data_IF_198588813527
#
_entry.id   IF_198588813527
#
_cell.length_a   1.000
_cell.length_b   1.000
_cell.length_c   1.000
_cell.angle_alpha   90.00
_cell.angle_beta   90.00
_cell.angle_gamma   90.00
#
_symmetry.space_group_name_H-M   'P 1'
#
loop_
_entity.id
_entity.type
_entity.pdbx_description
1 polymer ?
#
# COMPACT_ATOMS: atom_id res chain seq x y z
N UNK A 1 -2.15 12.28 -10.70
CA UNK A 1 -1.42 13.14 -10.32
C UNK A 1 -0.44 11.98 -10.32
N UNK A 2 0.75 12.08 -11.30
CA UNK A 2 1.87 10.56 -11.41
C UNK A 2 3.36 10.87 -10.79
N UNK A 3 3.77 10.16 -10.14
CA UNK A 3 5.43 10.77 -9.51
C UNK A 3 6.21 10.42 -10.44
N UNK A 4 7.23 11.31 -10.47
CA UNK A 4 8.47 11.65 -11.48
C UNK A 4 9.45 10.95 -10.81
N UNK A 5 9.50 10.88 -9.95
CA UNK A 5 10.62 9.71 -9.52
C UNK A 5 10.28 8.42 -9.35
N UNK A 6 11.27 7.52 -8.90
CA UNK A 6 10.94 6.10 -8.49
C UNK A 6 10.39 5.75 -7.50
N UNK A 7 8.91 5.04 -7.15
CA UNK A 7 8.52 4.75 -5.59
C UNK A 7 9.71 4.81 -4.22
N UNK A 8 10.13 4.15 -4.43
CA UNK A 8 11.54 3.53 -4.13
C UNK A 8 12.56 4.67 -3.40
N UNK A 9 12.68 5.33 -4.60
CA UNK A 9 13.63 6.87 -4.11
C UNK A 9 13.48 7.79 -3.31
N UNK A 10 11.86 8.36 -3.84
CA UNK A 10 10.79 9.18 -3.17
C UNK A 10 10.24 8.42 -1.58
N UNK A 11 9.86 7.58 -1.28
CA UNK A 11 9.65 6.52 -0.18
C UNK A 11 11.05 6.70 1.05
N UNK A 12 12.13 6.74 0.23
CA UNK A 12 13.43 6.92 0.81
C UNK A 12 14.02 8.03 1.58
N UNK A 13 13.48 9.21 0.64
CA UNK A 13 13.76 10.47 0.93
C UNK A 13 12.50 11.15 1.85
N UNK A 14 10.92 10.71 2.11
CA UNK A 14 10.50 10.69 3.14
C UNK A 14 10.62 10.12 4.08
N UNK A 15 11.10 9.06 4.43
CA UNK A 15 11.58 7.79 5.43
C UNK A 15 13.11 9.00 6.28
N UNK A 16 13.66 9.81 5.35
CA UNK A 16 14.94 10.41 5.65
C UNK A 16 14.01 11.71 6.38
N UNK A 17 13.14 12.58 5.96
CA UNK A 17 12.36 13.74 6.50
C UNK A 17 11.86 13.25 7.48
N UNK A 18 11.25 11.94 7.98
CA UNK A 18 10.32 11.54 9.33
C UNK A 18 11.11 11.35 10.19
N UNK A 19 12.68 10.90 10.26
CA UNK A 19 13.66 10.69 11.13
C UNK A 19 14.18 12.07 11.29
N UNK A 20 14.22 12.59 10.25
CA UNK A 20 15.12 14.21 11.27
C UNK A 20 13.82 14.93 11.61
N UNK A 21 12.64 14.90 11.74
CA UNK A 21 11.56 15.09 12.34
C UNK A 21 11.52 15.01 13.49
N UNK A 22 11.48 13.85 13.79
CA UNK A 22 11.42 13.03 15.27
C UNK A 22 13.00 13.35 16.00
N UNK A 23 14.39 13.29 15.21
CA UNK A 23 15.30 14.03 15.77
C UNK A 23 14.83 15.65 16.58
N UNK A 24 14.44 16.67 15.44
CA UNK A 24 13.66 17.82 16.40
C UNK A 24 13.13 18.09 17.33
N UNK A 25 12.02 16.78 17.56
CA UNK A 25 11.00 16.28 18.78
C UNK A 25 12.40 16.22 20.23
N UNK A 26 13.03 15.56 19.15
CA UNK A 26 13.72 14.64 20.85
C UNK A 26 15.04 15.64 21.28
N UNK A 27 15.53 16.59 20.28
CA UNK A 27 16.31 17.55 20.44
C UNK A 27 15.70 18.53 21.24
N UNK A 28 14.79 19.13 21.34
CA UNK A 28 13.38 19.88 22.18
C UNK A 28 12.68 19.64 22.98
N UNK A 29 12.27 18.46 23.23
CA UNK A 29 11.20 18.21 23.95
C UNK A 29 11.70 18.57 25.33
N UNK A 30 12.85 19.02 26.06
CA UNK A 30 13.09 19.09 27.26
C UNK A 30 13.39 20.80 27.02
N UNK A 31 13.44 21.71 26.19
CA UNK A 31 13.70 22.92 26.31
C UNK A 31 12.97 23.76 27.17
N UNK A 32 13.09 24.93 27.54
CA UNK A 32 12.51 25.60 28.16
C UNK A 32 12.94 27.12 28.34
N UNK A 33 13.73 27.91 27.87
CA UNK A 33 13.94 29.20 27.18
C UNK A 33 13.77 29.46 25.46
N UNK A 34 13.52 30.77 26.35
CA UNK A 34 12.79 31.61 24.81
C UNK A 34 13.83 31.35 23.27
N UNK A 35 15.16 31.82 23.97
CA UNK A 35 15.95 31.05 22.71
C UNK A 35 15.79 29.71 22.12
N UNK A 36 15.86 28.63 22.96
CA UNK A 36 15.21 27.44 22.14
C UNK A 36 14.44 26.94 21.77
N UNK A 37 13.13 28.04 21.99
CA UNK A 37 12.06 28.23 21.40
C UNK A 37 12.10 29.20 19.93
N UNK A 38 13.09 29.68 19.82
CA UNK A 38 13.17 30.55 18.59
C UNK A 38 13.76 29.85 17.92
N UNK A 39 14.65 28.82 17.93
CA UNK A 39 15.45 27.86 17.16
C UNK A 39 14.74 26.52 17.31
N UNK A 40 13.88 25.97 17.77
CA UNK A 40 13.13 25.81 17.42
C UNK A 40 12.28 25.34 16.29
N UNK A 41 11.79 26.43 16.16
CA UNK A 41 10.47 27.33 14.97
C UNK A 41 11.46 27.62 13.97
N UNK A 42 12.47 27.68 14.49
CA UNK A 42 13.13 28.06 12.61
C UNK A 42 13.51 26.73 12.41
N UNK A 43 13.87 25.75 12.85
CA UNK A 43 14.42 24.52 12.37
C UNK A 43 13.19 23.47 12.17
N UNK A 44 12.13 23.99 12.65
CA UNK A 44 10.37 23.26 12.07
C UNK A 44 10.44 23.85 10.92
N UNK A 45 10.50 25.25 10.85
CA UNK A 45 10.12 26.46 9.41
C UNK A 45 10.97 25.59 8.42
N UNK A 46 12.34 25.23 8.48
CA UNK A 46 13.01 25.04 7.65
C UNK A 46 13.01 23.46 7.13
N UNK A 47 12.67 22.58 7.93
CA UNK A 47 12.38 21.36 7.73
C UNK A 47 10.66 21.11 6.84
N UNK A 48 9.67 22.14 7.31
CA UNK A 48 8.82 22.39 6.42
C UNK A 48 8.78 22.47 5.11
N UNK A 49 9.68 23.63 5.05
CA UNK A 49 9.63 23.66 3.70
C UNK A 49 10.22 22.66 2.41
N UNK A 50 11.67 22.20 2.91
CA UNK A 50 12.27 21.14 2.38
C UNK A 50 11.35 19.57 2.38
N UNK A 51 10.31 19.63 3.15
CA UNK A 51 9.62 18.54 2.91
C UNK A 51 8.15 18.97 2.00
N UNK A 52 8.01 20.27 2.03
CA UNK A 52 7.07 21.02 0.68
C UNK A 52 7.39 20.87 -0.46
N UNK A 53 8.68 21.68 -0.58
CA UNK A 53 9.45 21.59 -1.61
C UNK A 53 9.81 19.85 -2.18
N UNK A 54 10.37 19.15 -1.89
CA UNK A 54 10.41 17.88 -2.21
C UNK A 54 9.25 17.20 -3.03
N UNK A 55 8.28 16.73 -1.75
CA UNK A 55 6.34 16.20 -2.43
C UNK A 55 6.17 16.89 -3.62
N UNK A 56 5.99 18.49 -3.19
CA UNK A 56 6.04 19.45 -4.51
C UNK A 56 6.08 18.64 -5.99
N UNK A 57 7.31 19.08 -5.91
CA UNK A 57 8.09 18.85 -7.32
C UNK A 57 8.57 17.20 -7.65
N UNK A 58 7.92 16.05 -6.97
CA UNK A 58 7.89 14.89 -7.26
C UNK A 58 6.55 14.71 -7.86
N UNK A 59 5.88 15.46 -8.17
CA UNK A 59 4.84 14.91 -9.10
C UNK A 59 4.28 15.58 -10.29
N UNK A 60 3.64 14.93 -11.16
CA UNK A 60 3.04 15.79 -12.42
C UNK A 60 1.86 15.57 -12.69
N UNK A 61 0.49 16.83 -12.76
CA UNK A 61 1.47 17.93 -12.09
C UNK A 61 1.96 18.42 -10.52
N UNK A 62 2.60 19.07 -10.47
CA UNK A 62 2.99 19.25 -9.03
C UNK A 62 2.11 19.67 -7.78
N UNK A 63 2.26 18.77 -6.92
CA UNK A 63 1.51 18.40 -5.60
C UNK A 63 1.19 20.00 -4.76
N UNK A 64 0.41 20.82 -5.15
CA UNK A 64 0.67 22.64 -5.19
C UNK A 64 -0.26 22.22 -3.97
N UNK A 65 -1.22 21.60 -3.32
CA UNK A 65 -2.54 21.52 -2.32
C UNK A 65 -1.19 20.63 -1.25
N UNK A 66 -0.41 20.47 -0.96
CA UNK A 66 0.21 19.02 -0.47
C UNK A 66 0.46 19.72 0.88
N UNK A 67 1.02 21.34 1.00
CA UNK A 67 1.54 21.92 2.06
C UNK A 67 0.38 22.57 2.57
N UNK A 68 -1.02 22.43 2.44
CA UNK A 68 -2.09 22.82 2.92
C UNK A 68 -2.44 20.99 3.44
N UNK A 69 -2.45 20.58 3.11
CA UNK A 69 -2.89 18.90 3.84
C UNK A 69 -1.64 18.56 4.37
N UNK A 70 -0.50 18.75 4.53
CA UNK A 70 0.94 18.43 5.53
C UNK A 70 0.85 19.28 6.55
N UNK A 71 0.64 20.78 6.93
CA UNK A 71 0.57 21.81 7.74
C UNK A 71 0.10 21.50 9.09
N UNK A 72 -0.25 21.06 10.30
CA UNK A 72 -0.52 20.79 11.40
C UNK A 72 -1.36 22.28 11.33
N UNK A 73 -2.65 22.27 11.49
CA UNK A 73 -3.89 23.49 11.94
C UNK A 73 -3.90 23.67 12.91
N UNK A 74 -3.25 25.15 12.81
CA UNK A 74 -3.05 26.39 13.91
C UNK A 74 -4.87 25.87 14.53
N UNK A 75 -4.28 25.73 16.00
CA UNK A 75 -5.84 26.53 16.73
C UNK A 75 -5.71 27.90 17.26
N UNK A 76 -7.02 27.85 17.70
CA UNK A 76 -7.63 28.86 18.15
C UNK A 76 -7.07 29.58 19.29
N UNK A 77 -6.59 30.72 18.69
CA UNK A 77 -5.33 31.64 19.61
C UNK A 77 -6.55 32.42 20.38
N UNK A 78 -7.01 32.17 21.90
CA UNK A 78 -7.59 33.01 22.43
C UNK A 78 -7.20 34.33 23.21
N UNK A 79 -6.33 34.71 22.91
CA UNK A 79 -5.65 36.03 23.33
C UNK A 79 -4.47 36.04 24.45
N UNK A 80 -4.79 34.47 24.93
CA UNK A 80 -3.99 34.40 26.42
C UNK A 80 -2.80 34.27 26.04
N UNK A 81 -2.15 35.01 27.09
CA UNK A 81 -0.43 34.58 27.27
C UNK A 81 -0.10 33.33 27.55
N UNK A 82 0.05 32.73 26.65
CA UNK A 82 0.90 31.47 26.95
C UNK A 82 2.26 31.30 27.80
N UNK A 83 2.61 30.74 28.70
CA UNK A 83 4.34 30.14 29.09
C UNK A 83 4.84 29.78 28.17
N UNK A 84 6.02 30.20 28.30
CA UNK A 84 7.47 29.45 27.22
C UNK A 84 7.49 28.05 27.09
N UNK A 85 6.85 27.62 27.82
CA UNK A 85 7.17 25.91 28.33
C UNK A 85 5.90 25.22 27.49
N UNK A 86 4.87 25.95 27.57
CA UNK A 86 3.69 26.10 26.75
C UNK A 86 3.66 25.93 25.31
N UNK A 87 4.04 26.83 24.84
CA UNK A 87 4.55 27.56 23.21
C UNK A 87 5.55 26.16 23.03
N UNK A 88 6.49 26.11 23.70
CA UNK A 88 7.38 24.87 23.02
C UNK A 88 6.94 23.70 23.01
N UNK A 89 5.87 23.34 24.20
CA UNK A 89 4.87 22.42 23.54
C UNK A 89 4.10 22.14 22.84
N UNK A 90 3.17 23.48 22.29
CA UNK A 90 2.30 23.45 20.98
C UNK A 90 3.00 23.29 19.73
N UNK A 91 4.27 23.70 19.48
CA UNK A 91 5.53 23.25 18.52
C UNK A 91 5.74 22.02 18.15
N UNK A 92 6.49 21.29 19.26
CA UNK A 92 6.65 19.70 19.26
C UNK A 92 5.32 18.74 18.89
N UNK A 93 4.24 19.45 19.52
CA UNK A 93 3.18 18.30 19.25
C UNK A 93 2.59 18.76 17.69
N UNK A 94 2.53 20.04 17.37
CA UNK A 94 2.24 20.20 15.66
C UNK A 94 3.60 19.75 15.03
N UNK A 95 4.85 19.52 15.18
CA UNK A 95 5.59 18.74 14.75
C UNK A 95 5.37 16.87 14.56
N UNK A 96 4.86 16.82 15.76
CA UNK A 96 4.37 15.49 15.79
C UNK A 96 3.36 14.61 15.00
N UNK A 97 2.39 16.06 15.09
CA UNK A 97 1.64 15.43 14.04
C UNK A 97 1.71 15.65 12.38
N UNK A 98 2.43 16.66 12.12
CA UNK A 98 3.22 16.93 10.43
C UNK A 98 3.77 15.05 10.26
N UNK A 99 4.70 15.05 11.20
CA UNK A 99 5.20 13.44 11.18
C UNK A 99 4.53 12.50 10.84
N UNK A 100 3.27 12.24 11.59
CA UNK A 100 1.95 11.49 11.58
C UNK A 100 1.61 11.82 10.39
N UNK A 101 1.81 12.76 10.01
CA UNK A 101 1.15 13.22 8.63
C UNK A 101 1.36 12.99 7.40
N UNK A 102 3.04 12.75 7.46
CA UNK A 102 4.07 11.90 6.43
C UNK A 102 3.61 10.30 6.34
N UNK A 103 3.99 9.46 7.73
CA UNK A 103 4.14 8.25 7.78
C UNK A 103 2.23 7.76 7.17
N UNK A 104 1.70 8.44 7.21
CA UNK A 104 -0.29 8.42 6.54
C UNK A 104 0.14 8.35 5.44
N UNK A 105 0.61 9.89 4.67
CA UNK A 105 0.77 10.29 3.24
C UNK A 105 1.66 9.17 2.46
N UNK A 106 2.74 8.57 3.23
CA UNK A 106 2.87 7.64 2.65
C UNK A 106 2.12 5.96 2.28
N UNK A 107 1.76 5.65 3.47
CA UNK A 107 0.98 4.64 3.34
C UNK A 107 -0.47 4.91 1.95
N UNK A 108 -0.81 5.87 2.16
CA UNK A 108 -1.72 5.83 1.16
C UNK A 108 -1.13 5.92 -0.12
N UNK A 109 -0.03 6.29 -0.28
CA UNK A 109 0.57 6.21 -1.99
C UNK A 109 0.80 5.32 -2.29
N UNK A 110 1.40 4.10 -1.02
CA UNK A 110 2.03 3.00 -1.39
C UNK A 110 0.64 1.66 -1.87
N UNK A 111 -0.50 2.01 -1.38
CA UNK A 111 -1.93 1.31 -1.97
C UNK A 111 -2.15 2.09 -3.49
N UNK A 112 -1.75 3.59 -3.77
CA UNK A 112 -2.08 3.80 -4.85
C UNK A 112 -1.69 3.16 -5.86
N UNK A 113 -2.34 2.50 -7.20
CA UNK A 113 -1.72 1.57 -8.07
C UNK A 113 -0.78 2.78 -9.13
N UNK A 114 -1.84 4.12 -9.37
CA UNK A 114 -1.46 4.88 -10.06
C UNK A 114 -0.19 5.38 -10.01
N UNK A 115 0.29 5.10 -8.67
CA UNK A 115 1.67 5.39 -8.32
C UNK A 115 2.80 4.16 -8.45
N UNK A 116 2.32 3.48 -8.12
CA UNK A 116 2.93 2.27 -7.55
C UNK A 116 3.22 1.08 -8.63
N UNK A 117 2.11 1.03 -9.63
CA UNK A 117 1.65 0.35 -10.62
C UNK A 117 1.48 1.09 -12.01
N UNK A 118 1.94 2.18 -12.09
CA UNK A 118 1.16 2.97 -13.27
C UNK A 118 1.51 2.62 -14.26
N UNK A 119 2.60 1.75 -15.11
CA UNK A 119 2.70 0.67 -16.11
C UNK A 119 1.60 -0.47 -16.52
N UNK A 120 1.18 -1.26 -15.41
CA UNK A 120 0.18 -2.33 -14.95
C UNK A 120 -1.17 -2.34 -15.05
N UNK A 121 -1.52 -1.26 -14.93
CA UNK A 121 -2.81 -0.35 -14.77
C UNK A 121 -3.23 0.06 -16.04
N UNK A 122 -4.57 -0.08 -16.07
CA UNK A 122 -5.49 0.46 -17.40
C UNK A 122 -6.27 1.34 -16.18
N UNK A 123 -5.86 2.65 -16.52
CA UNK A 123 -6.40 4.17 -16.24
C UNK A 123 -8.23 3.76 -16.77
N UNK A 124 -8.43 3.40 -18.16
CA UNK A 124 -9.65 3.49 -18.65
C UNK A 124 -10.57 3.06 -17.85
N UNK A 125 -10.47 1.58 -18.50
CA UNK A 125 -10.83 0.66 -16.98
C UNK A 125 -11.24 0.88 -15.95
N UNK A 126 -10.14 1.46 -14.92
CA UNK A 126 -10.69 2.05 -13.48
C UNK A 126 -11.20 2.89 -13.44
N UNK A 127 -11.29 4.05 -14.84
CA UNK A 127 -12.63 5.14 -14.77
C UNK A 127 -14.00 4.29 -14.71
N UNK A 128 -14.06 3.29 -15.21
CA UNK A 128 -15.60 2.85 -16.09
C UNK A 128 -16.09 1.38 -14.74
N UNK A 129 -15.22 1.15 -13.60
CA UNK A 129 -15.67 0.46 -12.97
C UNK A 129 -16.95 0.82 -12.44
N UNK A 130 -17.88 -0.90 -12.64
CA UNK A 130 -19.41 -0.22 -12.00
C UNK A 130 -19.35 -0.28 -10.24
N UNK A 131 -20.50 0.09 -9.64
CA UNK A 131 -20.50 -0.14 -8.14
C UNK A 131 -19.66 -1.41 -7.76
N UNK A 132 -19.91 -2.70 -8.12
CA UNK A 132 -19.30 -3.35 -7.87
C UNK A 132 -17.61 -3.68 -7.33
N UNK A 133 -16.78 -3.56 -8.66
CA UNK A 133 -15.99 -3.06 -9.09
C UNK A 133 -15.11 -2.13 -8.07
N UNK A 134 -16.02 -0.96 -7.75
CA UNK A 134 -15.93 -0.07 -6.74
C UNK A 134 -15.88 -0.49 -5.66
N UNK A 135 -16.83 -1.18 -4.66
CA UNK A 135 -16.43 -1.39 -3.75
C UNK A 135 -15.18 -2.45 -3.43
N UNK A 136 -15.22 -3.17 -4.33
CA UNK A 136 -14.34 -4.55 -4.18
C UNK A 136 -12.92 -4.03 -4.47
N UNK A 137 -12.67 -2.44 -4.61
CA UNK A 137 -11.13 -1.84 -4.81
C UNK A 137 -11.14 -1.64 -3.54
N UNK A 138 -12.20 -0.85 -3.11
CA UNK A 138 -12.52 -0.40 -1.12
C UNK A 138 -11.87 -0.94 -0.25
N UNK A 139 -12.76 -2.33 -0.55
CA UNK A 139 -11.93 -3.69 0.54
C UNK A 139 -10.96 -4.10 0.24
N UNK A 140 -10.63 -4.43 -1.47
CA UNK A 140 -9.36 -5.01 -1.53
C UNK A 140 -7.75 -3.78 -0.37
N UNK A 141 -8.16 -2.77 -1.11
CA UNK A 141 -7.09 -1.48 -0.82
C UNK A 141 -7.29 -1.49 1.36
N UNK A 142 -8.38 -1.72 1.63
CA UNK A 142 -8.34 -1.75 2.89
C UNK A 142 -8.16 -2.72 3.44
N UNK A 143 -7.77 -3.80 2.91
CA UNK A 143 -6.67 -5.29 3.25
C UNK A 143 -5.72 -5.16 3.59
N UNK A 144 -5.27 -4.06 2.06
CA UNK A 144 -3.65 -3.92 2.26
C UNK A 144 -3.29 -3.06 3.39
N UNK A 145 -4.27 -2.47 4.18
CA UNK A 145 -4.32 -1.73 5.09
C UNK A 145 -4.08 -1.64 6.47
N UNK A 146 -5.00 -3.35 6.75
CA UNK A 146 -5.63 -3.58 7.78
C UNK A 146 -5.19 -3.40 9.20
N UNK A 147 -3.61 -4.10 9.12
CA UNK A 147 -2.56 -3.87 10.04
C UNK A 147 -2.56 -2.75 11.11
N UNK A 148 -2.88 -1.39 10.60
CA UNK A 148 -2.85 -0.52 11.43
C UNK A 148 -3.81 -0.04 12.34
N UNK A 149 -5.04 -0.41 12.07
CA UNK A 149 -6.35 -0.92 12.79
C UNK A 149 -6.76 0.98 13.04
N UNK A 150 -6.67 1.79 11.53
CA UNK A 150 -6.71 3.09 11.65
C UNK A 150 -7.75 3.20 10.72
N UNK A 151 -9.09 4.25 10.73
CA UNK A 151 -9.70 4.27 9.57
C UNK A 151 -8.83 5.27 8.48
N UNK A 152 -8.98 5.18 7.56
CA UNK A 152 -8.72 5.95 5.86
C UNK A 152 -9.70 5.95 4.99
N UNK A 153 -9.23 7.43 4.38
CA UNK A 153 -10.24 8.00 3.47
C UNK A 153 -10.25 7.35 2.20
N UNK A 154 -12.07 7.04 2.41
CA UNK A 154 -12.14 6.10 1.22
C UNK A 154 -12.16 7.08 -0.73
N UNK A 155 -12.56 8.08 -0.38
CA UNK A 155 -12.08 9.28 -1.45
C UNK A 155 -10.71 9.20 -1.77
N UNK A 156 -9.84 9.05 -0.55
CA UNK A 156 -8.13 9.01 -0.79
C UNK A 156 -7.94 7.93 -1.86
N UNK A 157 -8.48 6.59 -1.01
CA UNK A 157 -8.24 5.15 -1.34
C UNK A 157 -8.55 5.37 -2.98
N UNK A 158 -9.94 5.85 -3.57
CA UNK A 158 -10.31 5.49 -4.95
C UNK A 158 -9.54 6.81 -6.02
N UNK A 159 -9.44 7.41 -5.51
CA UNK A 159 -8.85 8.79 -6.48
C UNK A 159 -7.29 7.80 -6.81
N UNK A 160 -6.63 7.78 -5.61
CA UNK A 160 -5.48 7.33 -5.42
C UNK A 160 -5.01 5.96 -6.45
N UNK A 161 -6.04 4.90 -7.01
CA UNK A 161 -6.93 4.10 -7.45
C UNK A 161 -7.32 4.35 -8.72
N UNK A 162 -7.05 5.55 -9.40
CA UNK A 162 -7.71 6.05 -10.83
C UNK A 162 -8.88 5.98 -11.07
N UNK A 163 -10.01 6.17 -9.48
CA UNK A 163 -11.23 5.96 -9.75
C UNK A 163 -12.09 7.46 -9.68
N UNK A 164 -12.01 8.34 -10.05
CA UNK A 164 -12.79 9.81 -10.20
C UNK A 164 -14.54 9.37 -9.34
N UNK A 165 -14.32 10.28 -8.08
CA UNK A 165 -15.58 10.29 -7.70
C UNK A 165 -16.53 11.26 -8.11
N UNK A 166 -17.99 11.26 -8.97
CA UNK A 166 -18.58 11.92 -9.92
C UNK A 166 -19.76 13.29 -8.93
N UNK A 167 -19.96 12.68 -7.51
CA UNK A 167 -20.60 13.99 -7.06
C UNK A 167 -20.32 13.66 -5.29
N UNK A 168 -20.34 14.98 -4.60
CA UNK A 168 -20.33 15.03 -3.28
C UNK A 168 -21.20 14.01 -2.43
N UNK A 169 -20.41 13.34 -1.78
CA UNK A 169 -20.84 11.91 -0.82
C UNK A 169 -21.25 10.75 -1.50
N UNK A 170 -20.85 10.55 -3.12
CA UNK A 170 -20.46 9.11 -3.13
C UNK A 170 -19.65 8.28 -2.77
N UNK A 171 -18.80 8.69 -1.95
CA UNK A 171 -17.71 7.76 -1.19
C UNK A 171 -18.58 7.62 0.52
N UNK A 172 -19.51 8.08 0.55
CA UNK A 172 -20.10 7.95 1.80
C UNK A 172 -21.22 6.30 1.46
N UNK A 173 -22.02 6.96 0.32
CA UNK A 173 -22.92 6.12 0.14
C UNK A 173 -22.07 4.33 -0.20
N UNK A 174 -21.02 4.23 -0.93
CA UNK A 174 -20.36 3.26 -0.98
C UNK A 174 -19.74 2.69 0.40
N UNK A 175 -19.15 3.85 1.74
CA UNK A 175 -19.14 3.13 2.77
C UNK A 175 -20.53 2.70 3.82
N UNK A 176 -21.55 3.23 3.10
CA UNK A 176 -22.82 2.48 3.69
C UNK A 176 -23.12 1.20 3.32
N UNK A 177 -23.20 1.29 2.00
CA UNK A 177 -22.97 -0.17 1.31
C UNK A 177 -22.53 -1.38 2.35
N UNK A 178 -20.89 -1.06 2.28
CA UNK A 178 -20.38 -1.82 2.74
C UNK A 178 -20.32 -2.17 4.32
N UNK A 179 -21.10 -1.26 4.94
CA UNK A 179 -20.93 -1.19 6.53
C UNK A 179 -22.04 -1.75 6.68
N UNK A 180 -23.58 -1.63 6.10
CA UNK A 180 -24.39 -2.27 5.81
C UNK A 180 -24.35 -3.73 5.56
N UNK A 181 -23.34 -4.45 4.85
CA UNK A 181 -22.93 -5.50 5.05
C UNK A 181 -22.36 -6.41 5.87
N UNK A 182 -21.82 -5.49 7.03
CA UNK A 182 -20.86 -5.40 8.06
C UNK A 182 -19.28 -5.60 7.62
N UNK A 183 -18.98 -5.13 6.35
CA UNK A 183 -17.67 -5.68 6.63
C UNK A 183 -16.72 -4.13 6.50
N UNK A 184 -17.04 -3.17 6.78
CA UNK A 184 -16.17 -2.13 7.58
C UNK A 184 -17.02 -1.55 8.56
N UNK A 185 -16.18 -0.82 9.49
CA UNK A 185 -16.79 0.13 9.97
C UNK A 185 -16.42 2.29 9.40
N UNK A 186 -17.22 2.40 10.10
CA UNK A 186 -17.21 3.95 9.18
C UNK A 186 -17.14 5.15 10.12
N UNK A 187 -16.69 5.98 10.42
CA UNK A 187 -16.34 7.24 10.66
C UNK A 187 -16.92 8.33 9.75
N UNK A 188 -17.08 9.27 9.60
CA UNK A 188 -17.68 10.35 8.86
C UNK A 188 -17.14 12.01 9.69
N UNK A 189 -16.10 12.40 9.50
CA UNK A 189 -15.28 13.97 9.41
C UNK A 189 -15.42 14.62 8.62
N UNK A 190 -14.41 15.25 7.90
CA UNK A 190 -14.42 15.93 6.41
C UNK A 190 -14.82 14.98 5.27
N UNK A 191 -14.13 13.87 5.33
CA UNK A 191 -14.33 12.62 4.33
C UNK A 191 -14.98 11.45 5.27
N UNK A 192 -15.02 11.07 4.16
CA UNK A 192 -15.86 9.10 5.14
C UNK A 192 -14.69 8.24 4.81
N UNK A 193 -14.17 8.50 6.39
CA UNK A 193 -13.04 7.05 7.14
C UNK A 193 -13.74 5.88 7.01
N UNK A 194 -12.78 4.88 6.75
CA UNK A 194 -13.29 3.48 6.88
C UNK A 194 -12.01 2.77 7.08
N UNK A 195 -12.17 1.20 8.26
CA UNK A 195 -11.45 0.25 8.57
C UNK A 195 -12.38 -0.85 8.08
N UNK A 196 -11.31 -1.78 7.52
CA UNK A 196 -12.00 -3.39 7.64
C UNK A 196 -12.71 -3.74 8.90
N UNK A 197 -13.79 -4.54 9.07
CA UNK A 197 -13.92 -5.42 10.20
C UNK A 197 -12.91 -6.75 10.05
N UNK A 198 -13.25 -7.51 11.10
CA UNK A 198 -12.61 -8.89 11.00
C UNK A 198 -13.63 -9.78 10.13
N UNK A 199 -14.94 -9.56 9.74
CA UNK A 199 -15.59 -10.24 9.01
C UNK A 199 -15.98 -10.29 7.41
N UNK A 200 -15.12 -8.45 7.48
CA UNK A 200 -14.80 -7.82 5.96
C UNK A 200 -13.55 -8.66 5.72
N UNK A 201 -12.41 -8.68 6.60
CA UNK A 201 -11.01 -9.46 6.23
C UNK A 201 -11.15 -11.33 5.83
N UNK A 202 -12.39 -11.72 6.50
CA UNK A 202 -12.48 -12.95 6.31
C UNK A 202 -13.18 -13.14 5.04
N UNK A 203 -13.98 -12.07 4.71
CA UNK A 203 -14.97 -12.44 3.43
C UNK A 203 -13.69 -12.00 2.36
N UNK A 204 -12.91 -10.99 2.08
CA UNK A 204 -12.04 -10.87 1.34
C UNK A 204 -11.17 -12.36 1.19
N UNK A 205 -10.69 -12.77 2.11
CA UNK A 205 -9.66 -14.22 2.21
C UNK A 205 -10.75 -15.28 1.87
N UNK A 206 -11.86 -15.21 2.08
CA UNK A 206 -12.84 -16.02 1.27
C UNK A 206 -13.19 -16.43 -0.09
N UNK A 207 -13.18 -15.13 -0.99
CA UNK A 207 -13.64 -14.63 -1.96
C UNK A 207 -11.71 -15.51 -2.96
N UNK A 208 -11.05 -14.61 -2.17
CA UNK A 208 -9.52 -14.48 -2.46
C UNK A 208 -9.13 -16.73 -3.25
N UNK A 209 -9.97 -17.24 -1.99
CA UNK A 209 -9.86 -18.43 -1.99
C UNK A 209 -11.00 -19.34 -2.92
N UNK A 210 -11.85 -19.03 -3.56
CA UNK A 210 -13.10 -19.13 -4.03
C UNK A 210 -13.02 -19.11 -5.11
N UNK A 211 -12.06 -18.05 -5.90
CA UNK A 211 -11.50 -17.55 -7.51
C UNK A 211 -11.03 -18.77 -7.66
N UNK A 212 -11.53 -19.88 -8.11
CA UNK A 212 -11.40 -21.13 -9.02
C UNK A 212 -10.11 -20.79 -10.08
N UNK A 213 -9.16 -21.17 -9.95
CA UNK A 213 -7.71 -20.59 -10.98
C UNK A 213 -8.56 -21.38 -12.00
N UNK A 214 -8.21 -20.91 -13.30
CA UNK A 214 -8.50 -21.33 -14.60
C UNK A 214 -7.87 -22.10 -15.25
N UNK A 215 -7.36 -23.26 -14.66
CA UNK A 215 -5.96 -23.99 -15.11
C UNK A 215 -6.65 -24.58 -16.80
N UNK A 216 -7.33 -24.21 -17.79
CA UNK A 216 -7.31 -24.42 -18.48
C UNK A 216 -6.31 -23.99 -19.64
N UNK A 217 -5.67 -23.06 -19.40
CA UNK A 217 -4.47 -21.79 -19.73
C UNK A 217 -2.92 -23.02 -19.57
N UNK A 218 -3.03 -23.78 -18.50
CA UNK A 218 -1.91 -24.81 -18.50
C UNK A 218 -1.80 -25.09 -20.13
N UNK A 219 -0.68 -25.38 -20.30
CA UNK A 219 0.17 -26.33 -21.71
C UNK A 219 -0.40 -28.00 -20.93
N UNK A 220 -0.54 -28.57 -22.29
CA UNK A 220 -1.18 -29.82 -22.37
C UNK A 220 0.48 -31.18 -22.73
N UNK A 221 1.15 -29.79 -23.48
CA UNK A 221 2.35 -30.77 -23.51
C UNK A 221 3.54 -30.81 -21.99
N UNK A 222 4.13 -32.02 -22.26
CA UNK A 222 4.52 -32.55 -21.14
C UNK A 222 6.08 -31.75 -21.15
N UNK A 223 6.47 -31.52 -22.25
CA UNK A 223 7.79 -30.78 -22.96
C UNK A 223 7.48 -29.44 -22.54
N UNK A 224 6.72 -29.03 -23.07
CA UNK A 224 6.35 -26.87 -22.89
C UNK A 224 6.47 -27.33 -21.76
N UNK A 225 5.79 -27.83 -20.33
CA UNK A 225 5.84 -27.60 -18.79
C UNK A 225 7.14 -28.06 -18.23
N UNK A 226 7.83 -29.18 -18.80
CA UNK A 226 9.33 -29.49 -18.37
C UNK A 226 10.24 -28.02 -18.91
N UNK A 227 10.03 -27.54 -19.83
CA UNK A 227 11.07 -26.52 -20.50
C UNK A 227 10.29 -25.53 -19.37
N UNK A 228 9.22 -25.08 -19.39
CA UNK A 228 9.01 -23.55 -18.18
C UNK A 228 9.72 -23.92 -16.80
N UNK A 229 9.21 -25.24 -16.32
CA UNK A 229 10.19 -25.26 -14.68
C UNK A 229 11.44 -25.19 -15.29
N UNK A 230 12.36 -25.43 -16.27
CA UNK A 230 13.23 -25.44 -16.52
C UNK A 230 14.08 -23.48 -16.44
N UNK A 231 12.72 -23.00 -16.99
CA UNK A 231 13.46 -21.84 -17.24
C UNK A 231 12.75 -21.25 -15.83
N UNK A 232 11.97 -21.05 -15.53
CA UNK A 232 11.67 -20.47 -13.98
C UNK A 232 13.12 -21.08 -12.76
N UNK A 233 13.14 -21.93 -12.92
CA UNK A 233 14.50 -22.71 -12.15
C UNK A 233 15.78 -21.88 -12.21
N UNK A 234 16.24 -21.56 -13.74
CA UNK A 234 17.35 -20.47 -14.14
C UNK A 234 17.32 -19.14 -14.11
N UNK A 235 15.72 -18.23 -13.88
CA UNK A 235 15.77 -17.06 -13.42
C UNK A 235 15.70 -16.80 -11.52
N UNK A 236 15.54 -18.19 -10.79
CA UNK A 236 15.62 -17.73 -9.68
C UNK A 236 16.98 -18.38 -8.77
N UNK A 237 17.56 -18.67 -10.03
CA UNK A 237 19.07 -18.57 -10.03
C UNK A 237 19.45 -17.64 -9.79
N UNK A 238 19.45 -16.92 -11.21
CA UNK A 238 19.83 -15.69 -11.49
C UNK A 238 19.50 -14.23 -10.51
N UNK A 239 18.46 -14.41 -9.65
CA UNK A 239 17.90 -14.02 -8.68
C UNK A 239 18.80 -14.13 -7.25
N UNK A 240 19.91 -14.77 -7.20
CA UNK A 240 20.48 -15.14 -5.91
C UNK A 240 19.88 -15.84 -4.66
N UNK A 241 18.56 -16.82 -5.87
CA UNK A 241 17.83 -17.66 -4.86
C UNK A 241 18.27 -18.94 -5.17
N UNK A 242 18.90 -19.84 -3.67
CA UNK A 242 19.30 -20.72 -4.25
C UNK A 242 19.28 -21.99 -3.16
N UNK A 243 18.31 -21.76 -2.47
CA UNK A 243 17.43 -22.35 -1.01
C UNK A 243 17.54 -23.67 -1.90
N UNK A 244 17.86 -25.27 -1.72
CA UNK A 244 17.61 -26.30 -1.75
C UNK A 244 16.20 -27.06 -2.22
N UNK A 245 15.40 -26.25 -1.49
CA UNK A 245 13.74 -26.96 -0.97
C UNK A 245 13.48 -25.99 -2.30
N UNK A 246 13.35 -25.11 -3.14
CA UNK A 246 12.94 -24.77 -4.05
C UNK A 246 13.23 -25.93 -5.38
N UNK A 247 14.87 -26.32 -4.92
CA UNK A 247 14.97 -27.02 -6.61
C UNK A 247 14.24 -28.67 -6.38
N UNK A 248 14.20 -28.89 -5.17
CA UNK A 248 13.88 -30.32 -4.81
C UNK A 248 11.95 -30.17 -4.74
N UNK A 249 11.36 -29.26 -4.68
CA UNK A 249 9.72 -28.68 -5.02
C UNK A 249 9.91 -28.91 -6.72
N UNK A 250 10.45 -28.36 -7.34
CA UNK A 250 10.52 -28.09 -9.09
C UNK A 250 10.71 -29.72 -9.30
N UNK A 251 11.51 -30.03 -8.91
CA UNK A 251 12.36 -31.62 -9.26
C UNK A 251 10.66 -32.37 -9.51
N UNK A 252 10.30 -32.58 -7.68
CA UNK A 252 9.47 -33.60 -7.34
C UNK A 252 7.77 -33.03 -8.59
N UNK A 253 7.60 -31.77 -8.74
CA UNK A 253 6.56 -31.53 -9.51
C UNK A 253 6.63 -31.64 -10.65
N UNK A 254 8.02 -31.56 -11.47
CA UNK A 254 8.54 -31.72 -12.56
C UNK A 254 8.52 -33.67 -12.75
N UNK A 255 8.49 -34.46 -12.18
CA UNK A 255 8.27 -36.15 -11.75
C UNK A 255 7.21 -36.35 -11.97
N UNK A 256 5.94 -35.66 -11.15
CA UNK A 256 4.50 -35.78 -11.20
C UNK A 256 3.79 -35.21 -12.88
N UNK A 257 4.40 -34.39 -13.65
CA UNK A 257 3.89 -34.37 -14.83
C UNK A 257 2.78 -35.16 -15.94
N UNK A 258 3.69 -36.33 -15.94
CA UNK A 258 2.85 -37.83 -16.80
C UNK A 258 2.15 -37.93 -16.33
N UNK A 259 1.39 -37.61 -14.78
CA UNK A 259 0.50 -38.77 -14.25
C UNK A 259 -0.62 -37.57 -13.60
N UNK A 260 -0.38 -36.29 -13.88
CA UNK A 260 -1.46 -34.81 -13.71
C UNK A 260 -2.25 -34.54 -14.61
N UNK A 261 -3.24 -34.40 -14.21
CA UNK A 261 -4.37 -33.24 -15.17
C UNK A 261 -3.34 -32.01 -15.38
N UNK A 262 -4.51 -31.08 -15.94
CA UNK A 262 -3.66 -29.87 -15.99
C UNK A 262 -3.98 -29.14 -14.46
N UNK A 263 -5.83 -29.57 -14.17
CA UNK A 263 -6.09 -29.29 -13.08
C UNK A 263 -4.97 -29.57 -11.18
N UNK A 264 -5.13 -30.79 -11.79
CA UNK A 264 -4.19 -31.63 -10.54
C UNK A 264 -2.42 -30.55 -10.57
N UNK A 265 -1.58 -30.60 -12.27
CA UNK A 265 -0.78 -29.77 -11.82
C UNK A 265 -0.89 -28.85 -11.65
N UNK A 266 -1.57 -27.64 -11.53
CA UNK A 266 -2.30 -26.08 -11.40
C UNK A 266 -2.31 -26.04 -9.85
N UNK A 267 -3.25 -26.95 -9.28
CA UNK A 267 -3.47 -27.07 -7.86
C UNK A 267 -1.96 -27.45 -6.97
N UNK A 268 -1.32 -28.67 -7.30
CA UNK A 268 0.15 -28.80 -7.06
C UNK A 268 0.84 -27.80 -6.65
N UNK A 269 1.44 -27.15 -7.71
CA UNK A 269 2.62 -26.13 -8.73
C UNK A 269 1.67 -25.05 -7.39
N UNK A 270 0.39 -24.24 -7.19
CA UNK A 270 -0.06 -23.37 -6.02
C UNK A 270 0.04 -23.92 -4.67
N UNK A 271 0.02 -25.17 -4.39
CA UNK A 271 0.34 -25.72 -3.24
C UNK A 271 2.02 -25.28 -2.97
N UNK A 272 2.57 -26.28 -3.50
CA UNK A 272 4.13 -25.96 -3.34
C UNK A 272 4.67 -24.33 -3.39
N UNK A 273 4.11 -23.78 -4.17
CA UNK A 273 4.39 -22.14 -4.05
C UNK A 273 4.15 -21.40 -2.55
N UNK A 274 2.76 -21.93 -2.34
CA UNK A 274 2.20 -21.24 -0.85
C UNK A 274 3.54 -21.92 0.12
N UNK A 275 3.92 -23.05 0.04
CA UNK A 275 4.51 -23.84 1.13
C UNK A 275 6.21 -23.40 1.44
N UNK A 276 6.67 -22.86 -0.44
CA UNK A 276 7.51 -22.35 -0.39
C UNK A 276 7.62 -20.65 0.32
N UNK A 277 6.64 -20.15 -0.04
CA UNK A 277 6.44 -18.68 0.37
C UNK A 277 6.35 -18.60 2.20
N UNK A 278 5.83 -19.83 2.60
CA UNK A 278 5.25 -20.07 4.09
C UNK A 278 6.70 -20.20 4.71
N UNK A 279 7.77 -21.00 3.99
CA UNK A 279 9.21 -21.57 4.25
C UNK A 279 10.11 -20.63 4.25
N UNK A 280 9.87 -19.33 3.64
CA UNK A 280 10.23 -18.18 3.44
C UNK A 280 11.53 -18.34 2.57
N UNK A 281 11.23 -19.24 1.54
CA UNK A 281 12.20 -19.25 0.46
C UNK A 281 11.86 -18.85 -0.51
N UNK A 282 10.71 -18.60 -1.02
CA UNK A 282 10.22 -17.86 -2.14
C UNK A 282 9.84 -16.04 -1.38
N UNK A 283 9.85 -14.98 -1.80
CA UNK A 283 8.82 -13.78 -1.78
C UNK A 283 7.50 -14.61 -2.50
N UNK A 284 6.23 -13.58 -1.72
CA UNK A 284 5.25 -13.73 -2.34
C UNK A 284 4.89 -12.57 -4.03
N UNK A 285 5.52 -12.07 -4.45
CA UNK A 285 5.55 -11.40 -5.38
C UNK A 285 6.55 -12.53 -6.50
N UNK A 286 7.72 -13.12 -6.52
CA UNK A 286 7.96 -13.95 -7.56
C UNK A 286 7.44 -15.17 -7.04
N UNK A 287 6.58 -15.27 -6.53
CA UNK A 287 5.73 -16.99 -6.27
C UNK A 287 4.58 -16.61 -6.80
N UNK A 288 4.02 -15.37 -7.00
CA UNK A 288 2.74 -14.57 -8.34
C UNK A 288 3.68 -14.95 -9.49
N UNK A 289 4.82 -14.63 -9.62
CA UNK A 289 5.21 -14.43 -11.27
C UNK A 289 5.34 -15.71 -11.54
N UNK A 290 5.98 -16.72 -10.79
CA UNK A 290 5.86 -18.04 -11.07
C UNK A 290 4.72 -18.54 -11.45
N UNK A 291 3.74 -18.42 -10.84
CA UNK A 291 2.31 -18.92 -10.64
C UNK A 291 1.35 -18.57 -12.29
N UNK A 292 1.98 -17.39 -12.45
CA UNK A 292 1.46 -16.42 -13.58
C UNK A 292 1.84 -17.12 -15.06
N UNK A 293 3.18 -17.81 -14.93
CA UNK A 293 3.78 -18.05 -16.26
C UNK A 293 2.95 -19.06 -16.65
N UNK A 294 2.90 -19.70 -15.77
CA UNK A 294 2.11 -21.36 -15.91
C UNK A 294 0.54 -21.06 -15.85
N UNK A 295 -0.19 -20.33 -15.62
CA UNK A 295 -1.79 -20.00 -15.72
C UNK A 295 -2.26 -18.86 -15.97
N UNK A 296 -1.58 -17.67 -16.38
CA UNK A 296 -1.85 -16.35 -16.80
C UNK A 296 -2.68 -15.62 -15.69
N UNK A 297 -2.48 -16.07 -14.86
CA UNK A 297 -3.31 -15.94 -13.63
C UNK A 297 -2.39 -15.12 -12.48
N UNK A 298 -2.34 -14.60 -11.57
CA UNK A 298 -1.71 -14.34 -10.49
C UNK A 298 -2.30 -15.03 -9.17
N UNK A 299 -0.78 -15.39 -8.81
CA UNK A 299 -1.33 -16.54 -7.37
C UNK A 299 -1.93 -15.70 -6.32
N UNK A 300 -3.53 -16.40 -5.99
CA UNK A 300 -4.40 -15.28 -4.60
C UNK A 300 -3.62 -15.86 -3.76
N UNK A 301 -3.33 -15.11 -2.86
CA UNK A 301 -2.16 -15.24 -1.44
C UNK A 301 -3.92 -15.30 -0.44
#
# INVERSE_FOLDING_TARGET
MVLKVKWVDFKSQIDKYIIEGEDLVEKYKSSRTEEEFAELKASKQSWENDVIEFVKKSFEPEHLNFAYEFKAQRGYNLGMKLGIDQKIKNVIQALKDEINGLEYYLKILFISDVIIRADEIDLEERQNLDTEGKLDLILSKLYDLYDDRKYHSIKWILEGNGVNLNNHGEDWDYAKMLENRNLIDTITTKDTGARLTLEGKYAIEQARKAQVTDYSKISSSEEELKALIESVLKEVKKLGIGQQIIFDEFDELRDDIPKLSKKSFGQLLKSKLYDLVTAKALDKALASEIFKEFTNQVLPF
#
